data_IF_045663239719
#
_entry.id   IF_045663239719
#
_cell.length_a   1.000
_cell.length_b   1.000
_cell.length_c   1.000
_cell.angle_alpha   90.00
_cell.angle_beta   90.00
_cell.angle_gamma   90.00
#
_symmetry.space_group_name_H-M   'P 1'
#
loop_
_entity.id
_entity.type
_entity.pdbx_description
1 polymer ?
#
# COMPACT_ATOMS: atom_id res chain seq x y z
N UNK A 1 19.29 -31.42 12.74
CA UNK A 1 19.36 -31.20 10.95
C UNK A 1 17.92 -30.06 10.64
N UNK A 2 17.80 -28.56 10.61
CA UNK A 2 16.65 -28.20 10.34
C UNK A 2 17.22 -26.52 9.16
N UNK A 3 16.92 -26.03 8.36
CA UNK A 3 16.99 -25.42 7.38
C UNK A 3 17.75 -25.06 6.43
N UNK A 4 16.79 -26.21 5.32
CA UNK A 4 16.80 -25.62 3.69
C UNK A 4 16.76 -24.45 3.60
N UNK A 5 18.62 -23.79 2.84
CA UNK A 5 18.38 -22.70 1.95
C UNK A 5 17.31 -22.69 1.19
N UNK A 6 15.79 -21.66 1.71
CA UNK A 6 15.29 -21.16 0.43
C UNK A 6 16.04 -20.15 0.01
N UNK A 7 16.27 -20.49 -1.50
CA UNK A 7 17.11 -19.33 -2.30
C UNK A 7 16.38 -18.37 -2.05
N UNK A 8 16.99 -17.03 -1.89
CA UNK A 8 16.05 -15.82 -1.78
C UNK A 8 15.91 -15.55 -3.51
N UNK A 9 13.71 -15.92 -3.86
CA UNK A 9 13.59 -15.29 -4.73
C UNK A 9 13.46 -14.00 -4.97
N UNK A 10 14.12 -13.58 -5.51
CA UNK A 10 14.56 -11.95 -5.99
C UNK A 10 13.74 -11.34 -6.58
N UNK A 11 13.01 -10.48 -5.25
CA UNK A 11 12.07 -9.82 -5.72
C UNK A 11 12.24 -8.69 -6.86
N UNK A 12 11.30 -8.15 -7.83
CA UNK A 12 11.24 -7.98 -9.60
C UNK A 12 11.79 -6.13 -8.39
N UNK A 13 11.61 -5.19 -9.01
CA UNK A 13 11.78 -3.63 -9.17
C UNK A 13 10.56 -3.40 -8.41
N UNK A 14 9.58 -3.53 -9.39
CA UNK A 14 7.93 -3.09 -9.06
C UNK A 14 7.19 -3.82 -7.57
N UNK A 15 7.83 -5.08 -7.16
CA UNK A 15 7.10 -5.81 -6.20
C UNK A 15 7.78 -5.09 -4.95
N UNK A 16 9.42 -4.67 -4.65
CA UNK A 16 10.45 -4.28 -3.84
C UNK A 16 9.35 -2.61 -3.86
N UNK A 17 9.11 -2.17 -5.12
CA UNK A 17 8.28 -0.25 -4.35
C UNK A 17 7.07 -0.81 -4.12
N UNK A 18 6.30 -1.79 -4.52
CA UNK A 18 4.93 -2.16 -3.47
C UNK A 18 5.17 -2.49 -2.44
N UNK A 19 6.56 -3.41 -1.57
CA UNK A 19 6.53 -3.81 -0.90
C UNK A 19 7.43 -2.31 -0.18
N UNK A 20 7.95 -1.30 -0.48
CA UNK A 20 7.84 -0.26 0.26
C UNK A 20 6.86 0.67 0.47
N UNK A 21 6.13 0.92 -0.76
CA UNK A 21 5.05 1.45 -0.03
C UNK A 21 3.84 1.39 1.15
N UNK A 22 4.01 -0.06 0.89
CA UNK A 22 3.39 -0.66 2.21
C UNK A 22 3.85 -0.12 3.77
N UNK A 23 5.10 -0.57 3.16
CA UNK A 23 5.79 -0.20 5.00
C UNK A 23 5.80 1.14 5.52
N UNK A 24 6.11 2.24 4.39
CA UNK A 24 5.54 3.30 4.46
C UNK A 24 4.21 3.89 4.71
N UNK A 25 2.95 3.31 4.31
CA UNK A 25 2.05 3.88 4.97
C UNK A 25 1.86 3.32 6.64
N UNK A 26 2.36 1.82 6.80
CA UNK A 26 2.35 1.18 7.80
C UNK A 26 3.93 2.35 9.34
N UNK A 27 4.08 3.13 8.83
CA UNK A 27 5.44 3.60 9.39
C UNK A 27 4.56 5.69 9.56
N UNK A 28 3.69 5.87 8.55
CA UNK A 28 3.23 6.68 9.02
C UNK A 28 2.10 6.57 9.82
N UNK A 29 1.35 5.73 9.84
CA UNK A 29 0.27 5.29 10.85
C UNK A 29 0.71 5.16 12.14
N UNK A 30 1.74 4.32 12.44
CA UNK A 30 2.41 4.99 13.58
C UNK A 30 3.04 5.80 14.54
N UNK A 31 3.00 6.79 13.63
CA UNK A 31 2.93 8.39 13.77
C UNK A 31 2.25 9.51 14.37
N UNK A 32 1.23 8.53 13.99
CA UNK A 32 -0.38 9.36 14.27
C UNK A 32 -0.03 9.32 16.33
N UNK A 33 -1.07 10.47 16.42
CA UNK A 33 -1.07 10.27 18.14
C UNK A 33 -1.59 9.28 18.72
N UNK A 34 -3.00 9.11 18.20
CA UNK A 34 -4.34 8.42 18.27
C UNK A 34 -4.01 7.01 18.70
N UNK A 35 -4.35 6.11 18.94
CA UNK A 35 -4.24 4.51 18.81
C UNK A 35 -5.12 3.37 18.05
N UNK A 36 -6.49 4.36 18.09
CA UNK A 36 -7.93 3.81 17.34
C UNK A 36 -7.48 4.33 15.99
N UNK A 37 -6.57 5.73 15.75
CA UNK A 37 -6.39 5.73 14.19
C UNK A 37 -5.80 5.10 13.66
N UNK A 38 -4.05 5.23 14.41
CA UNK A 38 -3.24 3.99 13.93
C UNK A 38 -4.09 2.62 13.77
N UNK A 39 -4.39 1.77 14.35
CA UNK A 39 -5.16 0.43 13.74
C UNK A 39 -5.89 0.38 12.71
N UNK A 40 -7.18 1.64 12.79
CA UNK A 40 -7.80 1.50 11.38
C UNK A 40 -7.15 2.23 9.81
N UNK A 41 -6.34 2.53 10.45
CA UNK A 41 -5.17 3.27 8.92
C UNK A 41 -4.46 1.68 8.56
N UNK A 42 -3.94 1.35 9.89
CA UNK A 42 -3.42 -0.54 9.42
C UNK A 42 -4.24 -1.25 9.36
N UNK A 43 -5.52 -1.47 9.53
CA UNK A 43 -6.21 -2.57 9.07
C UNK A 43 -6.64 -2.43 7.47
N UNK A 44 -7.19 -0.91 6.69
CA UNK A 44 -7.95 -0.57 5.86
C UNK A 44 -6.23 -0.73 4.56
N UNK A 45 -5.46 -0.14 4.68
CA UNK A 45 -3.82 -0.39 4.09
C UNK A 45 -3.72 -1.79 4.14
N UNK A 46 -4.09 -2.70 5.11
CA UNK A 46 -3.60 -4.09 4.91
C UNK A 46 -4.74 -4.78 4.17
N UNK A 47 -5.87 -4.47 4.31
CA UNK A 47 -6.96 -4.94 3.95
C UNK A 47 -7.34 -4.80 1.97
N UNK A 48 -6.53 -3.55 1.99
CA UNK A 48 -6.63 -2.70 0.23
C UNK A 48 -5.38 -3.27 -0.50
N UNK A 49 -3.95 -3.10 -0.01
CA UNK A 49 -2.97 -4.18 -0.80
C UNK A 49 -3.13 -5.38 -0.76
N UNK A 50 -4.09 -6.44 0.38
CA UNK A 50 -4.49 -7.52 -0.01
C UNK A 50 -5.91 -7.70 -1.05
N UNK A 51 -6.48 -7.00 -0.99
CA UNK A 51 -7.07 -6.94 -2.02
C UNK A 51 -6.60 -6.74 -3.37
N UNK A 52 -6.12 -5.75 -3.76
CA UNK A 52 -5.02 -5.17 -5.14
C UNK A 52 -3.84 -6.82 -5.20
N UNK A 53 -3.54 -7.47 -4.61
CA UNK A 53 -2.75 -8.55 -4.77
C UNK A 53 -3.60 -9.90 -5.24
N UNK A 54 -4.53 -9.61 -4.70
CA UNK A 54 -5.52 -10.87 -4.92
C UNK A 54 -6.22 -10.52 -6.45
N UNK A 55 -6.98 -9.49 -6.57
CA UNK A 55 -7.56 -8.85 -7.97
C UNK A 55 -6.77 -8.69 -9.17
N UNK A 56 -5.74 -8.02 -9.27
CA UNK A 56 -4.72 -7.25 -10.11
C UNK A 56 -4.03 -8.15 -10.38
N UNK A 57 -3.78 -8.53 -11.74
CA UNK A 57 -3.34 -9.01 -12.69
C UNK A 57 -1.91 -8.88 -12.50
N UNK A 58 -0.68 -9.69 -12.04
CA UNK A 58 1.08 -9.54 -11.94
C UNK A 58 1.40 -8.62 -13.10
N UNK A 59 1.06 -8.67 -14.28
CA UNK A 59 1.20 -8.31 -15.76
C UNK A 59 0.40 -7.14 -15.91
N UNK A 60 -0.11 -6.67 -15.41
CA UNK A 60 -0.67 -5.54 -15.75
C UNK A 60 0.26 -3.48 -15.06
N UNK A 61 1.19 -4.38 -15.56
CA UNK A 61 2.01 -3.43 -15.28
C UNK A 61 1.95 -1.61 -14.76
N UNK A 62 1.05 -1.59 -15.99
CA UNK A 62 0.42 0.43 -16.29
C UNK A 62 -0.45 -0.23 -14.95
N UNK A 63 -1.62 -0.60 -14.18
CA UNK A 63 -2.22 -0.61 -13.26
C UNK A 63 -1.36 -0.51 -12.37
N UNK A 64 -0.37 -1.40 -11.78
CA UNK A 64 0.26 -1.47 -10.41
C UNK A 64 0.67 -0.14 -10.65
N UNK A 65 1.62 0.76 -11.63
CA UNK A 65 2.33 1.47 -12.01
C UNK A 65 1.43 2.66 -11.23
N UNK A 66 0.08 2.38 -11.52
CA UNK A 66 -1.20 3.95 -11.64
C UNK A 66 -1.05 3.50 -10.32
N UNK A 67 -1.51 2.47 -9.30
CA UNK A 67 -2.14 2.28 -7.68
C UNK A 67 -0.98 2.53 -7.44
N UNK A 68 0.38 2.54 -7.58
CA UNK A 68 1.68 2.93 -6.68
C UNK A 68 1.97 4.68 -6.88
N UNK A 69 1.66 5.13 -8.15
CA UNK A 69 1.44 6.34 -8.20
C UNK A 69 0.47 7.17 -7.15
N UNK A 70 -0.91 6.45 -7.26
CA UNK A 70 -2.08 6.71 -6.51
C UNK A 70 -1.60 6.61 -4.93
N UNK A 71 -1.32 5.62 -4.19
CA UNK A 71 -1.06 5.41 -3.25
C UNK A 71 0.12 6.09 -2.43
N UNK A 72 1.30 6.69 -3.25
CA UNK A 72 2.48 7.76 -2.95
C UNK A 72 1.51 8.99 -2.23
N UNK A 73 0.67 9.49 -3.49
CA UNK A 73 0.31 10.91 -2.76
C UNK A 73 -0.98 10.68 -1.74
N UNK A 74 -1.33 9.48 -1.51
CA UNK A 74 -2.25 9.00 -0.18
C UNK A 74 -1.61 9.08 0.92
N UNK A 75 -0.64 8.66 0.61
CA UNK A 75 1.06 8.51 1.42
C UNK A 75 1.05 9.80 1.53
N UNK A 76 1.72 10.77 1.14
CA UNK A 76 1.98 12.29 1.38
C UNK A 76 0.85 12.68 2.13
N UNK A 77 -0.13 12.66 1.68
CA UNK A 77 -1.59 13.53 2.46
C UNK A 77 -1.56 12.79 4.01
N UNK A 78 -1.22 11.73 4.19
CA UNK A 78 -1.18 10.96 5.25
C UNK A 78 -0.02 11.21 6.30
N UNK A 79 0.65 11.76 5.63
CA UNK A 79 1.87 12.69 6.58
C UNK A 79 1.44 13.51 7.32
N UNK A 80 0.77 14.37 6.50
CA UNK A 80 0.43 15.68 6.52
C UNK A 80 -0.05 16.01 7.96
N UNK A 81 0.64 17.26 8.59
CA UNK A 81 -0.53 17.11 10.38
C UNK A 81 -1.63 17.75 10.20
N UNK A 82 -1.82 18.02 9.02
CA UNK A 82 -3.72 18.48 8.91
C UNK A 82 -4.81 17.92 8.37
N UNK A 83 -4.15 16.78 7.88
CA UNK A 83 -5.05 15.68 7.47
C UNK A 83 -5.48 14.88 8.42
N UNK A 84 -7.22 14.60 8.79
CA UNK A 84 -7.99 13.43 9.32
C UNK A 84 -7.18 12.75 8.67
N UNK A 85 -6.44 11.41 9.69
CA UNK A 85 -6.35 10.15 8.93
C UNK A 85 -6.50 9.61 8.02
N UNK A 86 -8.07 8.97 7.79
CA UNK A 86 -8.71 8.30 7.20
C UNK A 86 -9.34 8.78 5.72
N UNK A 87 -9.64 10.11 6.02
CA UNK A 87 -10.41 10.93 4.68
C UNK A 87 -9.44 11.02 3.76
N UNK A 88 -8.01 10.85 3.84
CA UNK A 88 -6.64 10.59 2.85
C UNK A 88 -6.65 9.53 2.33
N UNK A 89 -7.58 8.57 2.66
CA UNK A 89 -7.22 7.07 2.72
C UNK A 89 -8.44 6.80 1.22
N UNK A 90 -9.75 7.51 1.38
CA UNK A 90 -11.31 7.42 0.50
C UNK A 90 -11.13 7.79 -0.78
N UNK A 91 -9.70 8.67 -1.20
CA UNK A 91 -10.09 8.95 -2.51
C UNK A 91 -10.49 8.56 -3.79
N UNK A 92 -11.70 8.17 -4.32
CA UNK A 92 -12.95 7.76 -5.45
C UNK A 92 -12.12 6.82 -6.34
N UNK A 93 -12.68 5.39 -6.05
CA UNK A 93 -11.84 4.17 -7.12
C UNK A 93 -12.64 4.75 -8.25
N UNK A 94 -12.08 5.30 -9.29
CA UNK A 94 -12.37 5.30 -10.69
C UNK A 94 -11.55 4.13 -11.16
N UNK A 95 -11.89 2.88 -11.61
CA UNK A 95 -11.40 1.67 -12.03
C UNK A 95 -11.12 2.46 -13.52
N UNK A 96 -10.09 1.82 -13.91
CA UNK A 96 -9.60 2.21 -15.35
C UNK A 96 -10.70 1.72 -16.62
N UNK A 97 -11.49 2.67 -17.15
CA UNK A 97 -12.20 1.88 -18.34
C UNK A 97 -11.25 1.08 -19.33
N UNK A 98 -11.17 -0.14 -19.12
CA UNK A 98 -10.55 -0.94 -20.77
C UNK A 98 -11.65 -1.55 -21.72
N UNK A 99 -11.22 0.23 -22.53
CA UNK A 99 -12.45 -0.27 -23.75
C UNK A 99 -11.68 -1.14 -24.19
#
# INVERSE_FOLDING_TARGET
MRGGSSGQKQLSGMQKQVLSLYRQFLRAARSKPQKEERMQIKCLVSTEFRRNALEVDRKNFLYIEYLLRRGKKQLDLLKSPDTVGLSSLNVHHSPPQTR
#
